data_IF_736921418392
#
_entry.id   IF_736921418392
#
_cell.length_a   1.000
_cell.length_b   1.000
_cell.length_c   1.000
_cell.angle_alpha   90.00
_cell.angle_beta   90.00
_cell.angle_gamma   90.00
#
_symmetry.space_group_name_H-M   'P 1'
#
loop_
_entity.id
_entity.type
_entity.pdbx_description
1 polymer ?
2 non-polymer ?
3 non-polymer ?
4 non-polymer ?
5 non-polymer ?
6 non-polymer ?
7 water ?
#
# COMPACT_ATOMS: atom_id res chain seq x y z
N UNK A 5 -25.79 -1.71 -17.41
CA UNK A 5 -25.31 -2.74 -16.44
C UNK A 5 -23.80 -2.97 -16.65
N UNK A 6 -23.03 -2.72 -15.60
CA UNK A 6 -21.58 -2.93 -15.65
C UNK A 6 -21.27 -4.34 -15.17
N UNK A 7 -21.97 -4.76 -14.12
CA UNK A 7 -21.76 -6.03 -13.50
C UNK A 7 -22.69 -7.05 -14.14
N UNK A 8 -22.09 -8.04 -14.79
CA UNK A 8 -22.84 -9.13 -15.39
C UNK A 8 -23.06 -10.21 -14.34
N UNK A 9 -24.30 -10.61 -14.03
CA UNK A 9 -24.53 -11.63 -12.99
C UNK A 9 -24.43 -13.07 -13.50
N UNK A 10 -24.39 -13.25 -14.83
CA UNK A 10 -24.36 -14.57 -15.44
C UNK A 10 -23.13 -14.70 -16.35
N UNK A 11 -22.58 -15.91 -16.37
CA UNK A 11 -21.44 -16.24 -17.27
C UNK A 11 -21.73 -15.74 -18.68
N UNK A 12 -20.85 -14.89 -19.24
CA UNK A 12 -20.99 -14.41 -20.62
C UNK A 12 -20.62 -15.51 -21.63
N UNK A 13 -21.50 -16.51 -21.76
CA UNK A 13 -21.23 -17.60 -22.71
C UNK A 13 -21.04 -16.99 -24.09
N UNK A 14 -20.04 -17.55 -24.80
CA UNK A 14 -19.71 -17.16 -26.16
C UNK A 14 -18.85 -15.89 -26.24
N UNK A 15 -18.52 -15.30 -25.08
CA UNK A 15 -17.77 -14.03 -25.08
C UNK A 15 -16.41 -14.20 -24.40
N UNK A 16 -15.51 -13.30 -24.77
CA UNK A 16 -14.16 -13.28 -24.24
C UNK A 16 -14.17 -12.66 -22.84
N UNK A 17 -13.57 -13.36 -21.89
CA UNK A 17 -13.56 -12.91 -20.50
C UNK A 17 -12.12 -12.95 -19.99
N UNK A 18 -11.65 -11.80 -19.50
CA UNK A 18 -10.31 -11.71 -18.98
C UNK A 18 -10.31 -12.08 -17.52
N UNK A 19 -9.33 -12.89 -17.12
CA UNK A 19 -9.14 -13.28 -15.73
C UNK A 19 -7.80 -12.75 -15.26
N UNK A 20 -7.82 -12.08 -14.10
CA UNK A 20 -6.60 -11.70 -13.42
C UNK A 20 -6.14 -12.99 -12.74
N UNK A 21 -5.21 -13.67 -13.40
CA UNK A 21 -4.92 -15.05 -13.09
C UNK A 21 -3.68 -15.20 -12.22
N UNK A 22 -3.92 -15.40 -10.91
CA UNK A 22 -2.86 -15.53 -9.93
C UNK A 22 -2.30 -16.96 -9.93
N UNK A 23 -3.12 -17.92 -10.38
CA UNK A 23 -2.73 -19.32 -10.45
C UNK A 23 -3.12 -20.10 -9.19
N UNK A 24 -3.76 -19.42 -8.23
CA UNK A 24 -4.31 -20.09 -7.04
C UNK A 24 -5.52 -20.94 -7.39
N UNK A 25 -6.08 -21.62 -6.39
CA UNK A 25 -7.19 -22.53 -6.66
C UNK A 25 -8.40 -21.76 -7.19
N UNK A 26 -8.69 -20.58 -6.64
CA UNK A 26 -9.90 -19.87 -7.06
C UNK A 26 -9.85 -19.54 -8.56
N UNK A 27 -8.73 -18.96 -9.01
CA UNK A 27 -8.64 -18.54 -10.42
C UNK A 27 -8.42 -19.74 -11.35
N UNK A 28 -7.75 -20.78 -10.86
CA UNK A 28 -7.52 -22.00 -11.66
C UNK A 28 -8.85 -22.69 -11.95
N UNK A 29 -9.65 -22.89 -10.91
CA UNK A 29 -10.92 -23.57 -11.08
C UNK A 29 -11.88 -22.72 -11.92
N UNK A 30 -11.88 -21.41 -11.65
CA UNK A 30 -12.73 -20.49 -12.36
C UNK A 30 -12.41 -20.49 -13.86
N UNK A 31 -11.11 -20.55 -14.21
CA UNK A 31 -10.74 -20.50 -15.62
C UNK A 31 -11.18 -21.80 -16.32
N UNK A 32 -10.94 -22.95 -15.67
CA UNK A 32 -11.38 -24.23 -16.22
C UNK A 32 -12.91 -24.24 -16.41
N UNK A 33 -13.63 -23.79 -15.39
CA UNK A 33 -15.10 -23.76 -15.40
C UNK A 33 -15.62 -22.86 -16.54
N UNK A 34 -15.05 -21.65 -16.64
CA UNK A 34 -15.48 -20.72 -17.69
C UNK A 34 -15.33 -21.38 -19.06
N UNK A 35 -14.22 -22.09 -19.26
CA UNK A 35 -13.97 -22.78 -20.54
C UNK A 35 -15.01 -23.90 -20.73
N UNK A 36 -15.22 -24.70 -19.69
CA UNK A 36 -16.13 -25.85 -19.80
C UNK A 36 -17.58 -25.39 -20.00
N UNK A 37 -17.92 -24.19 -19.51
CA UNK A 37 -19.32 -23.69 -19.59
C UNK A 37 -19.60 -22.84 -20.84
N UNK A 38 -18.60 -22.59 -21.69
CA UNK A 38 -18.91 -21.95 -22.95
C UNK A 38 -18.40 -20.53 -23.15
N UNK A 39 -17.63 -19.99 -22.19
CA UNK A 39 -17.02 -18.66 -22.35
C UNK A 39 -15.63 -18.87 -22.93
N UNK A 40 -14.96 -17.76 -23.28
CA UNK A 40 -13.63 -17.79 -23.88
C UNK A 40 -12.69 -17.06 -22.93
N UNK A 41 -12.13 -17.74 -21.92
CA UNK A 41 -11.30 -17.06 -20.93
C UNK A 41 -9.87 -16.78 -21.42
N UNK A 42 -9.40 -15.56 -21.14
CA UNK A 42 -8.04 -15.11 -21.37
C UNK A 42 -7.39 -14.85 -20.02
N UNK A 43 -6.17 -15.36 -19.85
CA UNK A 43 -5.49 -15.20 -18.57
C UNK A 43 -4.41 -14.12 -18.64
N UNK A 44 -4.41 -13.27 -17.60
CA UNK A 44 -3.43 -12.20 -17.46
C UNK A 44 -2.84 -12.28 -16.06
N UNK A 45 -1.54 -12.53 -15.97
CA UNK A 45 -0.84 -12.63 -14.70
C UNK A 45 0.06 -11.40 -14.55
N UNK A 46 -0.06 -10.71 -13.43
CA UNK A 46 0.78 -9.55 -13.20
C UNK A 46 2.06 -9.98 -12.47
N UNK A 47 3.20 -9.57 -13.03
CA UNK A 47 4.47 -9.76 -12.35
C UNK A 47 4.62 -8.59 -11.40
N UNK A 48 4.41 -8.85 -10.11
CA UNK A 48 4.43 -7.80 -9.12
C UNK A 48 5.60 -7.98 -8.18
N UNK A 49 6.54 -8.89 -8.52
CA UNK A 49 7.68 -9.09 -7.64
C UNK A 49 7.26 -9.61 -6.28
N UNK A 50 6.25 -10.47 -6.27
CA UNK A 50 5.78 -11.01 -5.00
C UNK A 50 6.89 -11.76 -4.28
N UNK A 51 7.06 -11.50 -2.97
CA UNK A 51 8.13 -12.12 -2.19
C UNK A 51 7.94 -13.64 -2.08
N UNK A 52 6.68 -14.09 -2.23
CA UNK A 52 6.29 -15.51 -2.07
C UNK A 52 6.02 -16.17 -3.42
N UNK A 53 6.33 -15.50 -4.54
CA UNK A 53 6.18 -16.12 -5.86
C UNK A 53 7.54 -16.55 -6.41
N UNK A 54 7.85 -17.86 -6.46
CA UNK A 54 9.14 -18.29 -6.99
C UNK A 54 9.23 -18.53 -8.51
N UNK A 55 8.11 -18.49 -9.25
CA UNK A 55 8.16 -18.81 -10.70
C UNK A 55 6.94 -18.27 -11.47
N UNK A 56 6.99 -16.99 -11.84
CA UNK A 56 5.90 -16.36 -12.58
C UNK A 56 5.72 -16.99 -13.97
N UNK A 57 6.80 -17.44 -14.60
CA UNK A 57 6.73 -17.99 -15.98
C UNK A 57 5.85 -19.26 -16.05
N UNK A 58 5.74 -19.98 -14.94
CA UNK A 58 4.96 -21.23 -14.89
C UNK A 58 3.45 -20.94 -14.88
N UNK A 59 3.04 -19.75 -14.45
CA UNK A 59 1.63 -19.45 -14.26
C UNK A 59 0.89 -19.38 -15.59
N UNK A 60 1.34 -18.61 -16.62
CA UNK A 60 0.65 -18.63 -17.91
C UNK A 60 0.62 -20.04 -18.55
N UNK A 61 1.64 -20.85 -18.26
CA UNK A 61 1.68 -22.21 -18.82
C UNK A 61 0.52 -23.03 -18.24
N UNK A 62 0.26 -22.89 -16.94
CA UNK A 62 -0.84 -23.62 -16.31
C UNK A 62 -2.18 -23.09 -16.83
N UNK A 63 -2.27 -21.77 -17.04
CA UNK A 63 -3.51 -21.20 -17.59
C UNK A 63 -3.85 -21.87 -18.94
N UNK A 64 -2.84 -22.05 -19.78
CA UNK A 64 -3.07 -22.67 -21.08
C UNK A 64 -3.51 -24.12 -20.88
N UNK A 65 -2.92 -24.80 -19.89
CA UNK A 65 -3.32 -26.18 -19.61
C UNK A 65 -4.79 -26.26 -19.18
N UNK A 66 -5.27 -25.25 -18.46
CA UNK A 66 -6.63 -25.25 -17.93
C UNK A 66 -7.66 -24.80 -18.97
N UNK A 67 -7.21 -24.35 -20.14
CA UNK A 67 -8.14 -23.97 -21.21
C UNK A 67 -8.15 -22.50 -21.58
N UNK A 68 -7.15 -21.71 -21.15
CA UNK A 68 -7.15 -20.30 -21.55
C UNK A 68 -6.99 -20.20 -23.08
N UNK A 69 -7.70 -19.23 -23.67
CA UNK A 69 -7.53 -18.99 -25.12
C UNK A 69 -6.11 -18.47 -25.39
N UNK A 70 -5.63 -17.62 -24.49
CA UNK A 70 -4.29 -17.07 -24.52
C UNK A 70 -3.95 -16.66 -23.10
N UNK A 71 -2.65 -16.64 -22.78
CA UNK A 71 -2.20 -16.34 -21.43
C UNK A 71 -0.96 -15.44 -21.54
N UNK A 72 -1.00 -14.33 -20.81
CA UNK A 72 0.11 -13.37 -20.83
C UNK A 72 0.60 -13.08 -19.41
N UNK A 73 1.91 -12.86 -19.30
CA UNK A 73 2.52 -12.33 -18.10
C UNK A 73 2.84 -10.85 -18.41
N UNK A 74 2.16 -9.97 -17.67
CA UNK A 74 2.30 -8.54 -17.81
C UNK A 74 3.25 -8.07 -16.71
N UNK A 75 4.37 -7.46 -17.12
CA UNK A 75 5.35 -7.01 -16.15
C UNK A 75 4.90 -5.68 -15.53
N UNK A 76 4.59 -5.72 -14.25
CA UNK A 76 4.13 -4.53 -13.55
C UNK A 76 5.15 -4.00 -12.52
N UNK A 77 6.37 -4.55 -12.51
CA UNK A 77 7.33 -4.22 -11.46
C UNK A 77 7.72 -2.72 -11.50
N UNK A 78 8.12 -2.23 -12.67
CA UNK A 78 8.59 -0.87 -12.75
C UNK A 78 7.47 0.11 -12.36
N UNK A 79 6.24 -0.18 -12.78
CA UNK A 79 5.12 0.72 -12.49
C UNK A 79 4.79 0.67 -10.99
N UNK A 80 4.85 -0.54 -10.42
CA UNK A 80 4.57 -0.70 -8.99
C UNK A 80 5.57 0.14 -8.17
N UNK A 81 6.86 0.05 -8.51
CA UNK A 81 7.89 0.78 -7.76
C UNK A 81 7.73 2.30 -8.00
N UNK A 82 7.38 2.69 -9.22
CA UNK A 82 7.18 4.13 -9.50
C UNK A 82 6.02 4.68 -8.66
N UNK A 83 4.90 3.96 -8.61
CA UNK A 83 3.74 4.44 -7.83
C UNK A 83 4.08 4.40 -6.33
N UNK A 84 4.83 3.40 -5.86
CA UNK A 84 5.25 3.31 -4.49
C UNK A 84 6.12 4.49 -4.08
N UNK A 85 7.07 4.87 -4.96
CA UNK A 85 7.93 5.99 -4.69
C UNK A 85 7.10 7.28 -4.69
N UNK A 86 6.10 7.36 -5.57
CA UNK A 86 5.24 8.56 -5.56
C UNK A 86 4.48 8.67 -4.24
N UNK A 87 3.96 7.51 -3.77
CA UNK A 87 3.25 7.49 -2.50
C UNK A 87 4.20 7.92 -1.37
N UNK A 88 5.42 7.38 -1.36
CA UNK A 88 6.44 7.78 -0.38
C UNK A 88 6.68 9.31 -0.44
N UNK A 89 6.90 9.85 -1.64
CA UNK A 89 7.21 11.28 -1.77
C UNK A 89 6.08 12.15 -1.23
N UNK A 90 4.83 11.68 -1.37
CA UNK A 90 3.67 12.45 -0.94
C UNK A 90 3.18 12.03 0.44
N UNK A 91 3.87 11.10 1.13
CA UNK A 91 3.44 10.65 2.45
C UNK A 91 1.99 10.16 2.45
N UNK A 92 1.64 9.39 1.42
CA UNK A 92 0.22 9.01 1.14
C UNK A 92 -0.22 7.80 1.98
N UNK A 93 -0.16 7.97 3.30
CA UNK A 93 -0.41 6.91 4.30
C UNK A 93 -1.32 7.48 5.39
N UNK A 94 -2.53 6.96 5.48
CA UNK A 94 -3.50 7.47 6.43
C UNK A 94 -3.77 6.50 7.58
N UNK A 95 -3.32 5.24 7.46
CA UNK A 95 -3.56 4.25 8.52
C UNK A 95 -2.31 4.16 9.39
N UNK A 96 -2.46 4.47 10.66
CA UNK A 96 -1.35 4.42 11.59
C UNK A 96 -1.88 4.21 13.00
N UNK A 97 -1.01 3.71 13.88
CA UNK A 97 -1.31 3.52 15.27
C UNK A 97 -0.08 3.99 16.06
N UNK A 98 -0.22 5.08 16.80
CA UNK A 98 0.89 5.65 17.55
C UNK A 98 2.10 5.88 16.64
N UNK A 99 1.80 6.35 15.43
CA UNK A 99 2.84 6.68 14.46
C UNK A 99 3.31 5.53 13.58
N UNK A 100 3.11 4.27 14.02
CA UNK A 100 3.48 3.09 13.19
C UNK A 100 2.51 3.08 12.03
N UNK A 101 3.05 3.16 10.82
CA UNK A 101 2.29 3.36 9.63
C UNK A 101 2.17 2.14 8.72
N UNK A 102 0.98 1.97 8.15
CA UNK A 102 0.74 1.06 7.05
C UNK A 102 0.99 1.83 5.76
N UNK A 103 1.81 1.27 4.86
CA UNK A 103 2.21 2.00 3.66
C UNK A 103 1.26 1.82 2.45
N UNK A 104 0.00 1.44 2.69
CA UNK A 104 -1.00 1.35 1.62
C UNK A 104 -0.49 0.50 0.45
N UNK A 105 0.21 -0.58 0.78
CA UNK A 105 0.82 -1.42 -0.27
C UNK A 105 -0.22 -2.15 -1.13
N UNK A 106 -1.32 -2.61 -0.53
CA UNK A 106 -2.34 -3.28 -1.33
C UNK A 106 -2.98 -2.24 -2.24
N UNK A 107 -3.45 -1.08 -1.71
CA UNK A 107 -4.04 -0.06 -2.59
C UNK A 107 -3.15 0.30 -3.78
N UNK A 108 -1.85 0.44 -3.56
CA UNK A 108 -0.96 0.80 -4.65
C UNK A 108 -0.92 -0.35 -5.68
N UNK A 109 -0.79 -1.58 -5.19
CA UNK A 109 -0.80 -2.72 -6.06
C UNK A 109 -2.05 -2.78 -6.93
N UNK A 110 -3.21 -2.47 -6.34
CA UNK A 110 -4.47 -2.56 -7.08
C UNK A 110 -4.55 -1.47 -8.16
N UNK A 111 -4.04 -0.26 -7.86
CA UNK A 111 -3.98 0.82 -8.85
C UNK A 111 -3.16 0.39 -10.07
N UNK A 112 -2.11 -0.37 -9.83
CA UNK A 112 -1.21 -0.79 -10.90
C UNK A 112 -1.82 -1.97 -11.65
N UNK A 113 -2.37 -2.96 -10.94
CA UNK A 113 -2.94 -4.15 -11.67
C UNK A 113 -4.32 -3.85 -12.27
N UNK A 114 -5.09 -2.96 -11.66
CA UNK A 114 -6.36 -2.65 -12.27
C UNK A 114 -6.11 -2.03 -13.63
N UNK A 115 -5.29 -0.98 -13.63
CA UNK A 115 -5.06 -0.30 -14.88
C UNK A 115 -4.34 -1.21 -15.88
N UNK A 116 -3.17 -1.76 -15.49
CA UNK A 116 -2.34 -2.44 -16.50
C UNK A 116 -2.99 -3.73 -17.03
N UNK A 117 -3.66 -4.52 -16.18
CA UNK A 117 -4.29 -5.78 -16.69
C UNK A 117 -5.50 -5.44 -17.56
N UNK A 118 -6.27 -4.40 -17.20
CA UNK A 118 -7.42 -4.04 -18.03
C UNK A 118 -6.93 -3.49 -19.38
N UNK A 119 -5.81 -2.76 -19.38
CA UNK A 119 -5.21 -2.23 -20.63
C UNK A 119 -4.76 -3.41 -21.50
N UNK A 120 -4.17 -4.42 -20.85
CA UNK A 120 -3.70 -5.60 -21.61
C UNK A 120 -4.92 -6.30 -22.23
N UNK A 121 -6.00 -6.40 -21.46
CA UNK A 121 -7.23 -7.03 -21.97
C UNK A 121 -7.75 -6.25 -23.18
N UNK A 122 -7.79 -4.91 -23.04
CA UNK A 122 -8.32 -4.04 -24.09
C UNK A 122 -7.52 -4.24 -25.39
N UNK A 123 -6.20 -4.45 -25.29
CA UNK A 123 -5.39 -4.57 -26.54
C UNK A 123 -5.60 -5.95 -27.19
N UNK A 124 -6.28 -6.85 -26.48
CA UNK A 124 -6.63 -8.16 -27.03
C UNK A 124 -8.12 -8.23 -27.40
N UNK A 125 -8.80 -7.09 -27.34
CA UNK A 125 -10.24 -7.10 -27.69
C UNK A 125 -11.09 -7.70 -26.59
N UNK A 126 -10.55 -7.74 -25.37
CA UNK A 126 -11.28 -8.34 -24.24
C UNK A 126 -11.89 -7.19 -23.42
N UNK A 127 -13.23 -7.11 -23.43
CA UNK A 127 -13.96 -6.05 -22.76
C UNK A 127 -14.79 -6.59 -21.58
N UNK A 128 -14.43 -7.78 -21.06
CA UNK A 128 -15.12 -8.35 -19.89
C UNK A 128 -14.08 -8.93 -18.95
N UNK A 129 -14.14 -8.50 -17.68
CA UNK A 129 -13.25 -9.00 -16.65
C UNK A 129 -14.05 -9.87 -15.67
N UNK A 130 -13.62 -11.14 -15.54
CA UNK A 130 -14.21 -12.04 -14.56
C UNK A 130 -13.43 -11.87 -13.27
N UNK A 131 -13.92 -10.97 -12.42
CA UNK A 131 -13.22 -10.53 -11.22
C UNK A 131 -13.92 -11.10 -9.98
N UNK A 132 -13.19 -11.95 -9.24
CA UNK A 132 -13.74 -12.63 -8.05
C UNK A 132 -13.67 -11.81 -6.76
N UNK A 133 -13.18 -10.58 -6.81
CA UNK A 133 -13.11 -9.78 -5.58
C UNK A 133 -14.46 -9.84 -4.86
N UNK A 134 -14.41 -10.10 -3.55
CA UNK A 134 -15.58 -10.38 -2.74
C UNK A 134 -16.47 -9.15 -2.58
N UNK A 135 -17.72 -9.43 -2.20
CA UNK A 135 -18.65 -8.36 -2.03
C UNK A 135 -18.40 -7.64 -0.70
N UNK A 136 -17.44 -8.10 0.13
CA UNK A 136 -17.38 -7.40 1.40
C UNK A 136 -16.05 -6.64 1.58
N UNK A 137 -15.11 -6.76 0.64
CA UNK A 137 -13.79 -6.15 0.81
C UNK A 137 -13.67 -4.81 0.10
N UNK A 138 -12.44 -4.28 0.10
CA UNK A 138 -12.16 -3.03 -0.54
C UNK A 138 -11.84 -3.22 -2.02
N UNK A 139 -11.18 -4.34 -2.36
CA UNK A 139 -10.64 -4.58 -3.71
C UNK A 139 -11.72 -4.61 -4.80
N UNK A 140 -12.92 -5.07 -4.49
CA UNK A 140 -13.99 -5.09 -5.50
C UNK A 140 -14.24 -3.67 -6.03
N UNK A 141 -14.11 -2.69 -5.14
CA UNK A 141 -14.42 -1.34 -5.51
C UNK A 141 -13.23 -0.70 -6.22
N UNK A 142 -12.03 -1.02 -5.76
CA UNK A 142 -10.80 -0.50 -6.37
C UNK A 142 -10.70 -1.00 -7.82
N UNK A 143 -10.85 -2.32 -8.02
CA UNK A 143 -10.74 -2.87 -9.35
C UNK A 143 -11.85 -2.32 -10.25
N UNK A 144 -13.05 -2.15 -9.72
CA UNK A 144 -14.16 -1.62 -10.45
C UNK A 144 -13.79 -0.23 -10.99
N UNK A 145 -13.26 0.64 -10.13
CA UNK A 145 -12.98 2.01 -10.54
C UNK A 145 -11.80 2.06 -11.50
N UNK A 146 -10.70 1.37 -11.16
CA UNK A 146 -9.53 1.40 -12.05
C UNK A 146 -9.87 0.78 -13.42
N UNK A 147 -10.70 -0.26 -13.40
CA UNK A 147 -11.09 -0.89 -14.65
C UNK A 147 -11.89 0.04 -15.55
N UNK A 148 -12.93 0.68 -15.00
CA UNK A 148 -13.77 1.58 -15.81
C UNK A 148 -13.01 2.85 -16.19
N UNK A 149 -12.06 3.28 -15.36
CA UNK A 149 -11.24 4.43 -15.77
C UNK A 149 -10.42 4.07 -17.00
N UNK A 150 -9.91 2.85 -17.04
CA UNK A 150 -9.00 2.41 -18.11
C UNK A 150 -9.75 2.04 -19.40
N UNK A 151 -10.91 1.40 -19.25
CA UNK A 151 -11.69 0.95 -20.41
C UNK A 151 -13.14 1.32 -20.16
N UNK A 152 -13.68 2.38 -20.80
CA UNK A 152 -15.03 2.81 -20.48
C UNK A 152 -16.12 1.80 -20.87
N UNK A 153 -15.75 0.84 -21.72
CA UNK A 153 -16.66 -0.20 -22.23
C UNK A 153 -16.55 -1.47 -21.40
N UNK A 154 -15.74 -1.46 -20.34
CA UNK A 154 -15.55 -2.65 -19.55
C UNK A 154 -16.85 -3.09 -18.87
N UNK A 155 -17.05 -4.41 -18.85
CA UNK A 155 -18.08 -5.03 -18.03
C UNK A 155 -17.35 -6.02 -17.13
N UNK A 156 -17.92 -6.28 -15.96
CA UNK A 156 -17.26 -7.10 -14.98
C UNK A 156 -18.14 -8.30 -14.66
N UNK A 157 -17.59 -9.51 -14.79
CA UNK A 157 -18.37 -10.69 -14.43
C UNK A 157 -18.03 -11.08 -12.99
N UNK A 158 -19.08 -11.13 -12.14
CA UNK A 158 -18.92 -11.54 -10.76
C UNK A 158 -19.43 -12.96 -10.62
N UNK A 159 -18.53 -13.97 -10.57
CA UNK A 159 -18.95 -15.36 -10.53
C UNK A 159 -19.79 -15.68 -9.29
N UNK A 160 -19.58 -14.94 -8.20
CA UNK A 160 -20.38 -15.18 -6.99
C UNK A 160 -21.81 -14.63 -7.15
N UNK A 161 -22.10 -14.01 -8.29
CA UNK A 161 -23.48 -13.57 -8.57
C UNK A 161 -24.21 -14.68 -9.34
N UNK A 162 -23.42 -15.67 -9.76
CA UNK A 162 -23.87 -16.74 -10.66
C UNK A 162 -24.10 -18.03 -9.85
N UNK A 163 -25.38 -18.35 -9.64
CA UNK A 163 -25.77 -19.51 -8.86
C UNK A 163 -25.18 -20.80 -9.47
N UNK A 164 -24.93 -20.81 -10.78
CA UNK A 164 -24.35 -22.01 -11.37
C UNK A 164 -22.93 -22.19 -10.80
N UNK A 165 -22.25 -21.06 -10.57
CA UNK A 165 -20.88 -21.04 -10.03
C UNK A 165 -20.86 -21.43 -8.55
N UNK A 166 -21.76 -20.84 -7.75
CA UNK A 166 -21.80 -21.14 -6.31
C UNK A 166 -22.18 -22.62 -6.09
N UNK A 167 -23.02 -23.16 -6.97
CA UNK A 167 -23.50 -24.53 -6.85
C UNK A 167 -22.39 -25.56 -7.16
N UNK A 168 -21.56 -25.32 -8.19
CA UNK A 168 -20.49 -26.28 -8.49
C UNK A 168 -19.23 -25.94 -7.67
N UNK A 169 -18.73 -24.71 -7.79
CA UNK A 169 -17.48 -24.33 -7.11
C UNK A 169 -17.77 -23.46 -5.88
N UNK A 170 -18.73 -23.89 -5.05
CA UNK A 170 -19.11 -23.13 -3.83
C UNK A 170 -18.07 -23.14 -2.71
N UNK A 171 -16.95 -23.85 -2.89
CA UNK A 171 -15.93 -23.90 -1.84
C UNK A 171 -14.65 -24.55 -2.32
N UNK A 172 -13.62 -24.51 -1.47
CA UNK A 172 -12.31 -25.07 -1.84
C UNK A 172 -12.38 -26.57 -2.12
N UNK A 173 -13.14 -27.33 -1.31
CA UNK A 173 -13.23 -28.77 -1.54
C UNK A 173 -13.84 -29.06 -2.91
N UNK A 174 -14.90 -28.30 -3.23
CA UNK A 174 -15.64 -28.46 -4.48
C UNK A 174 -14.77 -28.05 -5.68
N UNK A 175 -13.98 -27.00 -5.49
CA UNK A 175 -13.09 -26.52 -6.55
C UNK A 175 -12.03 -27.59 -6.86
N UNK A 176 -11.39 -28.09 -5.80
CA UNK A 176 -10.31 -29.07 -5.97
C UNK A 176 -10.84 -30.34 -6.66
N UNK A 177 -12.07 -30.73 -6.30
CA UNK A 177 -12.73 -31.89 -6.88
C UNK A 177 -13.00 -31.62 -8.37
N UNK A 178 -13.48 -30.40 -8.66
CA UNK A 178 -13.80 -30.02 -10.04
C UNK A 178 -12.56 -30.17 -10.93
N UNK A 179 -11.42 -29.70 -10.42
CA UNK A 179 -10.13 -29.78 -11.12
C UNK A 179 -9.77 -31.26 -11.34
N UNK A 180 -9.98 -32.07 -10.30
CA UNK A 180 -9.63 -33.51 -10.31
C UNK A 180 -10.39 -34.22 -11.45
N UNK A 181 -11.72 -34.01 -11.50
CA UNK A 181 -12.58 -34.60 -12.53
C UNK A 181 -12.13 -34.20 -13.94
N UNK A 182 -11.45 -33.06 -14.06
CA UNK A 182 -10.97 -32.58 -15.38
C UNK A 182 -9.57 -33.16 -15.68
N UNK A 183 -9.01 -33.86 -14.70
CA UNK A 183 -7.73 -34.53 -14.87
C UNK A 183 -6.55 -33.72 -14.36
N UNK A 184 -6.82 -32.71 -13.50
CA UNK A 184 -5.76 -31.90 -12.94
C UNK A 184 -5.70 -32.14 -11.44
N UNK A 185 -4.53 -32.54 -10.95
CA UNK A 185 -4.35 -32.75 -9.51
C UNK A 185 -3.81 -31.45 -8.90
N UNK A 186 -4.73 -30.59 -8.48
CA UNK A 186 -4.32 -29.31 -7.93
C UNK A 186 -3.64 -29.52 -6.57
N UNK A 187 -2.41 -29.03 -6.44
CA UNK A 187 -1.67 -29.15 -5.19
C UNK A 187 -1.88 -27.86 -4.38
N UNK A 188 -2.73 -27.96 -3.36
CA UNK A 188 -3.07 -26.83 -2.51
C UNK A 188 -1.88 -26.44 -1.63
N UNK A 189 -1.79 -25.15 -1.32
CA UNK A 189 -0.79 -24.65 -0.41
C UNK A 189 -1.15 -25.13 1.00
N UNK A 190 -0.17 -25.17 1.91
CA UNK A 190 -0.43 -25.58 3.29
C UNK A 190 -1.37 -24.55 3.95
N UNK A 191 -2.35 -25.04 4.72
CA UNK A 191 -3.30 -24.14 5.37
C UNK A 191 -2.59 -23.24 6.39
N UNK A 192 -3.06 -21.98 6.45
CA UNK A 192 -2.52 -20.98 7.37
C UNK A 192 -3.68 -20.50 8.26
N UNK A 193 -3.33 -19.83 9.36
CA UNK A 193 -4.33 -19.29 10.27
C UNK A 193 -4.74 -17.86 9.88
N UNK A 194 -4.43 -17.44 8.64
CA UNK A 194 -4.76 -16.13 8.12
C UNK A 194 -4.56 -16.15 6.61
N UNK A 195 -4.99 -15.05 5.96
CA UNK A 195 -4.96 -14.81 4.50
C UNK A 195 -3.95 -13.70 4.16
N UNK A 196 -3.12 -13.96 3.15
CA UNK A 196 -2.03 -13.04 2.79
C UNK A 196 -2.17 -12.55 1.35
N UNK A 197 -1.96 -11.24 1.14
CA UNK A 197 -1.86 -10.60 -0.19
C UNK A 197 -0.53 -9.85 -0.21
N UNK A 198 0.24 -9.97 -1.29
CA UNK A 198 1.59 -9.41 -1.32
C UNK A 198 1.98 -8.90 -2.71
N UNK A 199 3.00 -8.02 -2.68
CA UNK A 199 3.66 -7.49 -3.89
C UNK A 199 5.05 -7.05 -3.41
N UNK A 200 5.85 -6.54 -4.32
CA UNK A 200 7.22 -6.13 -3.97
C UNK A 200 7.21 -5.07 -2.86
N UNK A 201 6.14 -4.26 -2.78
CA UNK A 201 6.09 -3.14 -1.82
C UNK A 201 5.79 -3.62 -0.41
N UNK A 202 4.99 -4.69 -0.29
CA UNK A 202 4.60 -5.11 1.07
C UNK A 202 3.67 -6.32 1.04
N UNK A 203 3.37 -6.82 2.23
CA UNK A 203 2.49 -7.94 2.38
C UNK A 203 1.50 -7.64 3.50
N UNK A 204 0.28 -8.14 3.32
CA UNK A 204 -0.74 -7.94 4.31
C UNK A 204 -1.27 -9.31 4.75
N UNK A 205 -1.57 -9.44 6.04
CA UNK A 205 -2.03 -10.67 6.65
C UNK A 205 -3.31 -10.31 7.41
N UNK A 206 -4.39 -11.05 7.13
CA UNK A 206 -5.69 -10.71 7.71
C UNK A 206 -6.60 -11.93 7.70
N UNK A 207 -7.74 -11.77 8.37
CA UNK A 207 -8.80 -12.82 8.38
C UNK A 207 -8.42 -14.03 9.23
N UNK A 208 -9.35 -14.98 9.26
CA UNK A 208 -9.22 -16.18 10.03
C UNK A 208 -8.83 -15.83 11.47
N UNK A 209 -7.73 -16.41 11.98
CA UNK A 209 -7.42 -16.20 13.41
C UNK A 209 -7.06 -14.72 13.70
N UNK A 210 -6.66 -13.96 12.67
CA UNK A 210 -6.30 -12.57 12.89
C UNK A 210 -7.54 -11.70 13.05
N UNK A 211 -8.72 -12.31 12.91
CA UNK A 211 -9.92 -11.54 13.19
C UNK A 211 -10.03 -11.28 14.69
N UNK A 212 -9.41 -12.13 15.51
CA UNK A 212 -9.51 -11.97 16.95
C UNK A 212 -8.43 -10.99 17.44
N UNK A 213 -8.84 -9.96 18.18
CA UNK A 213 -7.87 -8.99 18.68
C UNK A 213 -6.97 -9.56 19.77
N UNK A 214 -7.30 -10.76 20.28
CA UNK A 214 -6.44 -11.43 21.24
C UNK A 214 -5.30 -12.18 20.54
N UNK A 215 -5.39 -12.30 19.21
CA UNK A 215 -4.29 -12.83 18.44
C UNK A 215 -3.60 -11.64 17.80
N UNK A 216 -2.41 -11.87 17.25
CA UNK A 216 -1.67 -10.78 16.66
C UNK A 216 -0.47 -11.29 15.91
N UNK A 217 0.56 -10.45 15.86
CA UNK A 217 1.76 -10.76 15.11
C UNK A 217 2.36 -12.09 15.58
N UNK A 218 2.13 -12.46 16.84
CA UNK A 218 2.73 -13.69 17.38
C UNK A 218 2.33 -14.92 16.56
N UNK A 219 1.21 -14.87 15.80
CA UNK A 219 0.76 -16.06 15.00
C UNK A 219 1.24 -15.99 13.55
N UNK A 220 1.87 -14.89 13.15
CA UNK A 220 2.25 -14.70 11.74
C UNK A 220 3.65 -15.23 11.43
N UNK A 221 3.76 -15.90 10.29
CA UNK A 221 5.07 -16.26 9.74
C UNK A 221 5.36 -15.22 8.66
N UNK A 222 6.27 -14.25 8.91
CA UNK A 222 6.51 -13.18 7.96
C UNK A 222 7.14 -13.69 6.67
N UNK A 223 6.79 -13.05 5.54
CA UNK A 223 7.31 -13.51 4.25
C UNK A 223 8.27 -12.52 3.62
N UNK A 224 8.47 -11.34 4.22
CA UNK A 224 9.44 -10.37 3.68
C UNK A 224 10.55 -10.10 4.71
N UNK A 225 10.48 -10.78 5.86
CA UNK A 225 11.48 -10.56 6.86
C UNK A 225 11.40 -11.60 7.96
N UNK A 226 12.12 -11.34 9.04
CA UNK A 226 12.23 -12.31 10.11
C UNK A 226 11.24 -12.05 11.24
N UNK A 227 11.04 -13.08 12.08
CA UNK A 227 10.15 -13.03 13.24
C UNK A 227 10.89 -12.42 14.45
N UNK A 228 11.05 -11.10 14.45
CA UNK A 228 11.83 -10.38 15.47
C UNK A 228 11.22 -10.47 16.88
N UNK A 229 9.93 -10.78 16.97
CA UNK A 229 9.21 -10.89 18.27
C UNK A 229 9.50 -12.24 18.95
N UNK A 230 10.30 -13.10 18.30
CA UNK A 230 10.73 -14.37 18.89
C UNK A 230 12.14 -14.13 19.42
N UNK A 231 12.28 -14.04 20.77
CA UNK A 231 13.57 -13.67 21.42
C UNK A 231 14.68 -14.67 21.10
N UNK A 232 14.32 -15.83 20.55
CA UNK A 232 15.27 -16.86 20.19
C UNK A 232 15.91 -16.56 18.83
N UNK A 233 15.28 -15.69 18.04
CA UNK A 233 15.75 -15.40 16.69
C UNK A 233 16.92 -14.42 16.78
N UNK A 234 18.05 -14.74 16.13
CA UNK A 234 19.19 -13.86 16.28
C UNK A 234 19.18 -12.82 15.15
N UNK A 235 19.28 -11.55 15.53
CA UNK A 235 19.33 -10.45 14.57
C UNK A 235 20.56 -9.60 14.86
N UNK A 236 21.47 -9.57 13.90
CA UNK A 236 22.72 -8.76 13.97
C UNK A 236 22.39 -7.29 13.72
N UNK A 237 22.97 -6.37 14.50
CA UNK A 237 22.83 -4.96 14.17
C UNK A 237 23.47 -4.74 12.81
N UNK A 238 22.99 -3.72 12.10
CA UNK A 238 23.48 -3.40 10.80
C UNK A 238 23.36 -1.89 10.58
N UNK A 239 24.39 -1.31 9.96
CA UNK A 239 24.34 0.10 9.56
C UNK A 239 23.97 0.16 8.09
N UNK A 240 23.15 1.15 7.73
CA UNK A 240 22.72 1.34 6.35
C UNK A 240 22.70 2.83 6.03
N UNK A 241 23.19 3.16 4.84
CA UNK A 241 23.05 4.50 4.34
C UNK A 241 22.08 4.46 3.15
N UNK A 242 21.18 5.43 3.14
CA UNK A 242 20.19 5.63 2.07
C UNK A 242 20.41 7.02 1.45
N UNK A 243 20.61 7.06 0.12
CA UNK A 243 20.76 8.32 -0.56
C UNK A 243 19.57 8.60 -1.47
N UNK A 244 19.15 9.87 -1.45
CA UNK A 244 18.14 10.37 -2.34
C UNK A 244 18.74 11.49 -3.22
N UNK A 245 18.26 11.58 -4.46
CA UNK A 245 18.58 12.70 -5.33
C UNK A 245 17.26 13.21 -5.91
N UNK A 246 16.92 14.47 -5.57
CA UNK A 246 15.68 15.08 -6.03
C UNK A 246 14.45 14.21 -5.69
N UNK A 247 14.48 13.54 -4.55
CA UNK A 247 13.31 12.78 -4.09
C UNK A 247 13.29 11.33 -4.53
N UNK A 248 14.20 10.96 -5.45
CA UNK A 248 14.30 9.59 -5.95
C UNK A 248 15.36 8.84 -5.14
N UNK A 249 15.06 7.65 -4.60
CA UNK A 249 16.07 6.87 -3.89
C UNK A 249 17.05 6.38 -4.98
N UNK A 250 18.36 6.62 -4.79
CA UNK A 250 19.34 6.29 -5.85
C UNK A 250 20.49 5.41 -5.38
N UNK A 251 20.73 5.33 -4.08
CA UNK A 251 21.86 4.51 -3.62
C UNK A 251 21.59 3.98 -2.23
N UNK A 252 22.17 2.80 -1.98
CA UNK A 252 22.13 2.13 -0.70
C UNK A 252 23.57 1.69 -0.36
N UNK A 253 24.07 2.08 0.80
CA UNK A 253 25.39 1.64 1.24
C UNK A 253 26.45 1.97 0.20
N UNK A 254 26.31 3.13 -0.43
CA UNK A 254 27.32 3.65 -1.35
C UNK A 254 27.26 3.03 -2.74
N UNK A 255 26.28 2.16 -2.97
CA UNK A 255 26.11 1.54 -4.28
C UNK A 255 24.93 2.23 -4.99
N UNK A 256 25.20 2.77 -6.19
CA UNK A 256 24.20 3.47 -6.98
C UNK A 256 23.40 2.46 -7.81
N UNK A 257 22.07 2.67 -7.84
CA UNK A 257 21.16 1.85 -8.61
C UNK A 257 20.52 2.65 -9.74
N UNK A 258 20.79 2.23 -10.97
CA UNK A 258 20.12 2.86 -12.13
C UNK A 258 18.67 2.38 -12.20
N UNK A 259 18.44 1.15 -11.71
CA UNK A 259 17.11 0.50 -11.77
C UNK A 259 16.44 0.59 -10.40
N UNK A 260 15.36 1.38 -10.25
CA UNK A 260 14.72 1.53 -8.95
C UNK A 260 14.14 0.21 -8.44
N UNK A 261 13.79 -0.69 -9.36
CA UNK A 261 13.28 -1.98 -8.95
C UNK A 261 14.41 -2.73 -8.21
N UNK A 262 15.64 -2.65 -8.74
CA UNK A 262 16.74 -3.32 -8.05
C UNK A 262 16.99 -2.66 -6.69
N UNK A 263 16.83 -1.33 -6.65
CA UNK A 263 17.05 -0.65 -5.38
C UNK A 263 16.02 -1.14 -4.37
N UNK A 264 14.74 -1.21 -4.77
CA UNK A 264 13.75 -1.61 -3.76
C UNK A 264 13.98 -3.06 -3.32
N UNK A 265 14.38 -3.94 -4.24
CA UNK A 265 14.64 -5.34 -3.85
C UNK A 265 15.75 -5.36 -2.78
N UNK A 266 16.76 -4.51 -2.95
CA UNK A 266 17.85 -4.47 -1.95
C UNK A 266 17.35 -3.84 -0.64
N UNK A 267 16.54 -2.76 -0.71
CA UNK A 267 16.00 -2.15 0.49
C UNK A 267 15.17 -3.18 1.27
N UNK A 268 14.40 -4.00 0.54
CA UNK A 268 13.61 -5.07 1.17
C UNK A 268 14.53 -6.08 1.90
N UNK A 269 15.65 -6.41 1.27
CA UNK A 269 16.61 -7.37 1.88
C UNK A 269 17.13 -6.78 3.20
N UNK A 270 17.53 -5.50 3.17
CA UNK A 270 18.10 -4.84 4.32
C UNK A 270 17.05 -4.77 5.44
N UNK A 271 15.86 -4.21 5.14
CA UNK A 271 14.85 -4.11 6.18
C UNK A 271 14.38 -5.45 6.67
N UNK A 272 14.34 -6.42 5.74
CA UNK A 272 13.83 -7.73 6.02
C UNK A 272 14.64 -8.47 7.08
N UNK A 273 15.95 -8.22 7.13
CA UNK A 273 16.79 -8.90 8.11
C UNK A 273 16.41 -8.51 9.54
N UNK A 274 15.69 -7.39 9.66
CA UNK A 274 15.33 -6.81 10.96
C UNK A 274 13.84 -6.92 11.26
N UNK A 275 13.03 -7.14 10.22
CA UNK A 275 11.57 -7.03 10.39
C UNK A 275 11.12 -5.59 10.46
N UNK A 276 11.96 -4.66 9.98
CA UNK A 276 11.64 -3.26 10.00
C UNK A 276 10.31 -2.99 9.27
N UNK A 277 9.46 -2.18 9.91
CA UNK A 277 8.24 -1.69 9.28
C UNK A 277 6.97 -2.48 9.60
N UNK A 278 7.06 -3.59 10.31
CA UNK A 278 5.85 -4.37 10.58
C UNK A 278 4.95 -3.62 11.56
N UNK A 279 3.63 -3.74 11.34
CA UNK A 279 2.66 -3.09 12.19
C UNK A 279 1.37 -3.92 12.25
N UNK A 280 0.53 -3.55 13.21
CA UNK A 280 -0.77 -4.15 13.50
C UNK A 280 -1.79 -3.02 13.49
N UNK A 281 -2.75 -3.08 12.56
CA UNK A 281 -3.68 -1.99 12.42
C UNK A 281 -5.14 -2.46 12.44
N UNK A 282 -6.00 -1.65 13.09
CA UNK A 282 -7.43 -1.77 12.94
C UNK A 282 -7.78 -0.59 12.04
N UNK A 283 -8.34 -0.86 10.87
CA UNK A 283 -8.60 0.23 9.95
C UNK A 283 -10.07 0.25 9.51
N UNK A 284 -10.47 1.38 8.94
CA UNK A 284 -11.82 1.55 8.42
C UNK A 284 -11.85 1.24 6.92
N UNK A 285 -12.65 0.24 6.54
CA UNK A 285 -12.78 -0.12 5.14
C UNK A 285 -13.63 0.92 4.42
N UNK A 286 -13.61 0.85 3.09
CA UNK A 286 -14.41 1.78 2.27
C UNK A 286 -15.88 1.78 2.69
N UNK A 287 -16.42 0.61 3.05
CA UNK A 287 -17.87 0.40 3.40
C UNK A 287 -18.19 0.82 4.83
N UNK A 288 -17.22 1.43 5.51
CA UNK A 288 -17.47 1.97 6.86
C UNK A 288 -17.73 0.85 7.89
N UNK A 289 -16.87 -0.16 7.83
CA UNK A 289 -16.79 -1.21 8.81
C UNK A 289 -15.30 -1.48 9.00
N UNK A 290 -14.92 -1.97 10.19
CA UNK A 290 -13.51 -2.12 10.48
C UNK A 290 -12.97 -3.51 10.16
N UNK A 291 -11.69 -3.53 9.83
CA UNK A 291 -10.98 -4.79 9.63
C UNK A 291 -9.62 -4.68 10.33
N UNK A 292 -8.95 -5.81 10.49
CA UNK A 292 -7.67 -5.87 11.20
C UNK A 292 -6.63 -6.56 10.33
N UNK A 293 -5.46 -5.92 10.27
CA UNK A 293 -4.37 -6.52 9.50
C UNK A 293 -3.02 -6.46 10.21
N UNK A 294 -2.13 -7.37 9.82
CA UNK A 294 -0.73 -7.37 10.19
C UNK A 294 0.02 -7.11 8.89
N UNK A 295 0.92 -6.11 8.88
CA UNK A 295 1.54 -5.64 7.65
C UNK A 295 3.07 -5.73 7.67
N UNK A 296 3.62 -5.98 6.48
CA UNK A 296 5.07 -5.99 6.23
C UNK A 296 5.34 -5.03 5.05
N UNK A 297 6.44 -4.28 5.14
CA UNK A 297 6.90 -3.40 4.08
C UNK A 297 8.32 -2.96 4.43
N UNK A 298 9.30 -3.88 4.45
CA UNK A 298 10.61 -3.54 5.00
C UNK A 298 11.40 -2.48 4.20
N UNK A 299 11.39 -2.60 2.88
CA UNK A 299 12.10 -1.64 2.04
C UNK A 299 11.48 -0.26 2.06
N UNK A 300 10.15 -0.19 1.92
CA UNK A 300 9.49 1.12 1.97
C UNK A 300 9.71 1.77 3.34
N UNK A 301 9.65 0.96 4.39
CA UNK A 301 9.83 1.50 5.76
C UNK A 301 11.22 2.16 5.89
N UNK A 302 12.24 1.50 5.34
CA UNK A 302 13.62 2.02 5.36
C UNK A 302 13.68 3.36 4.60
N UNK A 303 13.10 3.37 3.39
CA UNK A 303 13.10 4.58 2.58
C UNK A 303 12.28 5.72 3.24
N UNK A 304 11.17 5.37 3.91
CA UNK A 304 10.34 6.33 4.64
C UNK A 304 11.12 7.02 5.76
N UNK A 305 11.89 6.25 6.54
CA UNK A 305 12.66 6.87 7.63
C UNK A 305 13.64 7.90 7.05
N UNK A 306 14.35 7.50 5.99
CA UNK A 306 15.36 8.38 5.40
C UNK A 306 14.72 9.63 4.78
N UNK A 307 13.64 9.43 4.04
CA UNK A 307 12.95 10.52 3.37
C UNK A 307 12.44 11.52 4.41
N UNK A 308 11.70 11.02 5.41
CA UNK A 308 11.18 11.86 6.46
C UNK A 308 12.29 12.63 7.18
N UNK A 309 13.39 11.95 7.51
CA UNK A 309 14.49 12.64 8.20
C UNK A 309 14.97 13.83 7.35
N UNK A 310 15.19 13.59 6.05
CA UNK A 310 15.67 14.66 5.18
C UNK A 310 14.61 15.78 5.07
N UNK A 311 13.34 15.41 4.95
CA UNK A 311 12.28 16.45 4.95
C UNK A 311 12.42 17.35 6.18
N UNK A 312 12.59 16.75 7.37
CA UNK A 312 12.68 17.55 8.61
C UNK A 312 13.93 18.45 8.66
N UNK A 313 14.97 18.13 7.89
CA UNK A 313 16.18 18.96 7.86
C UNK A 313 16.16 20.03 6.77
N UNK A 314 15.17 19.96 5.88
CA UNK A 314 15.18 20.76 4.65
C UNK A 314 13.99 21.73 4.57
N UNK A 315 12.81 21.29 5.04
CA UNK A 315 11.61 22.09 4.77
C UNK A 315 11.10 22.86 5.98
N UNK A 316 10.47 24.01 5.68
CA UNK A 316 9.95 24.87 6.72
C UNK A 316 8.64 24.32 7.30
N UNK A 317 8.17 24.93 8.40
CA UNK A 317 7.07 24.32 9.13
C UNK A 317 5.79 24.27 8.30
N UNK A 318 5.47 25.35 7.60
CA UNK A 318 4.25 25.37 6.80
C UNK A 318 4.31 24.28 5.72
N UNK A 319 5.49 24.12 5.14
CA UNK A 319 5.66 23.13 4.07
C UNK A 319 5.45 21.72 4.63
N UNK A 320 6.06 21.42 5.78
CA UNK A 320 5.90 20.10 6.40
C UNK A 320 4.44 19.87 6.78
N UNK A 321 3.79 20.92 7.29
CA UNK A 321 2.39 20.81 7.73
C UNK A 321 1.51 20.43 6.53
N UNK A 322 1.70 21.11 5.39
CA UNK A 322 0.91 20.85 4.17
C UNK A 322 1.23 19.44 3.67
N UNK A 323 2.52 19.06 3.67
CA UNK A 323 2.92 17.73 3.24
C UNK A 323 2.16 16.65 4.04
N UNK A 324 2.09 16.86 5.37
CA UNK A 324 1.49 15.83 6.22
C UNK A 324 -0.04 15.81 6.10
N UNK A 325 -0.64 17.00 6.04
CA UNK A 325 -2.08 17.08 5.89
C UNK A 325 -2.46 16.41 4.56
N UNK A 326 -1.79 16.88 3.50
CA UNK A 326 -2.07 16.38 2.17
C UNK A 326 -1.87 14.87 2.12
N UNK A 327 -0.85 14.39 2.82
CA UNK A 327 -0.53 12.98 2.77
C UNK A 327 -1.61 12.12 3.34
N UNK A 328 -2.20 12.58 4.45
CA UNK A 328 -3.27 11.83 5.11
C UNK A 328 -4.51 11.82 4.21
N UNK A 329 -4.74 12.95 3.53
CA UNK A 329 -5.89 13.09 2.64
C UNK A 329 -5.72 12.15 1.44
N UNK A 330 -4.50 12.13 0.89
CA UNK A 330 -4.17 11.36 -0.28
C UNK A 330 -4.18 9.86 0.04
N UNK A 331 -3.69 9.50 1.22
CA UNK A 331 -3.70 8.12 1.62
C UNK A 331 -5.12 7.54 1.60
N UNK A 332 -6.07 8.34 2.11
CA UNK A 332 -7.46 7.88 2.15
C UNK A 332 -7.99 7.71 0.71
N UNK A 333 -7.67 8.66 -0.18
CA UNK A 333 -8.10 8.57 -1.59
C UNK A 333 -7.51 7.32 -2.25
N UNK A 334 -6.22 7.09 -1.99
CA UNK A 334 -5.53 5.92 -2.52
C UNK A 334 -6.24 4.63 -2.06
N UNK A 335 -6.53 4.58 -0.77
CA UNK A 335 -7.22 3.43 -0.19
C UNK A 335 -8.60 3.19 -0.80
N UNK A 336 -9.28 4.27 -1.19
CA UNK A 336 -10.61 4.20 -1.77
C UNK A 336 -10.60 3.83 -3.25
N UNK A 337 -9.41 3.68 -3.85
CA UNK A 337 -9.32 3.42 -5.30
C UNK A 337 -9.36 4.67 -6.17
N UNK A 338 -9.06 5.84 -5.57
CA UNK A 338 -9.16 7.15 -6.27
C UNK A 338 -7.78 7.76 -6.57
N UNK A 339 -6.75 6.90 -6.62
CA UNK A 339 -5.36 7.38 -6.83
C UNK A 339 -5.19 8.21 -8.11
N UNK A 340 -6.04 7.96 -9.12
CA UNK A 340 -5.88 8.68 -10.39
C UNK A 340 -6.93 9.77 -10.57
N UNK A 341 -7.80 9.98 -9.56
CA UNK A 341 -8.81 11.03 -9.64
C UNK A 341 -8.16 12.42 -9.48
N UNK A 342 -8.80 13.50 -9.98
CA UNK A 342 -8.17 14.82 -9.97
C UNK A 342 -7.72 15.29 -8.59
N UNK A 343 -8.56 15.05 -7.57
CA UNK A 343 -8.26 15.50 -6.24
C UNK A 343 -7.01 14.76 -5.71
N UNK A 344 -6.78 13.54 -6.16
CA UNK A 344 -5.55 12.78 -5.76
C UNK A 344 -4.33 13.32 -6.51
N UNK A 345 -4.48 13.52 -7.83
CA UNK A 345 -3.39 14.07 -8.63
C UNK A 345 -2.88 15.38 -8.00
N UNK A 346 -3.82 16.25 -7.61
CA UNK A 346 -3.46 17.55 -7.05
C UNK A 346 -2.50 17.37 -5.87
N UNK A 347 -2.86 16.45 -4.97
CA UNK A 347 -2.08 16.23 -3.74
C UNK A 347 -0.74 15.56 -4.05
N UNK A 348 -0.78 14.60 -4.96
CA UNK A 348 0.41 13.85 -5.29
C UNK A 348 1.46 14.73 -6.00
N UNK A 349 1.00 15.53 -6.97
CA UNK A 349 1.93 16.30 -7.76
C UNK A 349 2.58 17.40 -6.92
N UNK A 350 1.82 17.97 -5.99
CA UNK A 350 2.32 19.03 -5.08
C UNK A 350 3.57 18.54 -4.36
N UNK A 351 3.45 17.33 -3.84
CA UNK A 351 4.54 16.77 -3.07
C UNK A 351 5.68 16.34 -3.99
N UNK A 352 5.35 15.71 -5.12
CA UNK A 352 6.38 15.23 -6.02
C UNK A 352 7.27 16.38 -6.48
N UNK A 353 6.66 17.56 -6.62
CA UNK A 353 7.42 18.69 -7.10
C UNK A 353 8.10 19.46 -5.96
N UNK A 354 7.32 20.20 -5.18
CA UNK A 354 7.88 21.19 -4.27
C UNK A 354 8.46 20.57 -3.00
N UNK A 355 7.97 19.41 -2.59
CA UNK A 355 8.53 18.76 -1.42
C UNK A 355 9.71 17.87 -1.85
N UNK A 356 9.44 16.92 -2.73
CA UNK A 356 10.41 15.87 -3.04
C UNK A 356 11.63 16.38 -3.82
N UNK A 357 11.49 17.37 -4.71
CA UNK A 357 12.66 17.70 -5.56
C UNK A 357 13.78 18.33 -4.75
N UNK A 358 13.49 18.83 -3.54
CA UNK A 358 14.54 19.38 -2.67
C UNK A 358 15.20 18.28 -1.83
N UNK A 359 14.68 17.06 -1.92
CA UNK A 359 15.19 15.97 -1.05
C UNK A 359 16.37 15.26 -1.73
N UNK A 360 17.55 15.85 -1.53
CA UNK A 360 18.82 15.31 -1.98
C UNK A 360 19.66 15.19 -0.72
N UNK A 361 20.17 14.00 -0.42
CA UNK A 361 20.98 13.82 0.75
C UNK A 361 21.04 12.36 1.15
N UNK A 362 21.70 12.13 2.29
CA UNK A 362 21.95 10.77 2.80
C UNK A 362 21.54 10.69 4.27
N UNK A 363 21.00 9.52 4.67
CA UNK A 363 20.74 9.25 6.06
C UNK A 363 21.34 7.89 6.40
N UNK A 364 22.03 7.85 7.53
CA UNK A 364 22.66 6.62 8.02
C UNK A 364 21.93 6.20 9.29
N UNK A 365 21.58 4.92 9.36
CA UNK A 365 20.81 4.33 10.45
C UNK A 365 21.51 3.07 10.92
N UNK A 366 21.25 2.70 12.18
CA UNK A 366 21.55 1.36 12.69
C UNK A 366 20.21 0.67 12.92
N UNK A 367 20.02 -0.49 12.29
CA UNK A 367 18.83 -1.33 12.44
C UNK A 367 19.13 -2.45 13.45
N UNK A 368 18.17 -2.65 14.37
CA UNK A 368 18.23 -3.73 15.36
C UNK A 368 17.02 -4.65 15.12
N UNK A 369 16.09 -4.72 16.07
CA UNK A 369 14.90 -5.60 15.88
C UNK A 369 13.63 -4.78 15.64
N UNK A 370 12.85 -5.21 14.65
CA UNK A 370 11.60 -4.59 14.35
C UNK A 370 11.77 -3.10 14.07
N UNK A 371 11.02 -2.27 14.81
CA UNK A 371 11.05 -0.83 14.60
C UNK A 371 11.99 -0.13 15.59
N UNK A 372 12.90 -0.90 16.20
CA UNK A 372 13.95 -0.31 17.02
C UNK A 372 15.14 -0.05 16.10
N UNK A 373 15.45 1.23 15.89
CA UNK A 373 16.60 1.63 15.10
C UNK A 373 17.12 2.96 15.67
N UNK A 374 18.34 3.34 15.26
CA UNK A 374 18.89 4.63 15.64
C UNK A 374 19.37 5.41 14.42
N UNK A 375 19.11 6.71 14.42
CA UNK A 375 19.71 7.58 13.40
C UNK A 375 21.16 7.90 13.79
N UNK A 376 22.07 7.76 12.82
CA UNK A 376 23.52 7.95 13.04
C UNK A 376 24.06 9.21 12.35
N UNK A 377 23.51 9.55 11.18
CA UNK A 377 23.98 10.73 10.46
C UNK A 377 22.92 11.16 9.46
N UNK A 378 22.92 12.45 9.16
CA UNK A 378 22.01 13.07 8.22
C UNK A 378 22.84 14.12 7.48
N UNK A 379 22.94 13.97 6.14
CA UNK A 379 23.75 14.90 5.36
C UNK A 379 22.96 15.39 4.13
N UNK A 380 23.11 16.66 3.78
CA UNK A 380 22.45 17.22 2.59
C UNK A 380 22.97 18.62 2.32
N UNK A 381 23.26 18.88 1.06
CA UNK A 381 23.64 20.24 0.63
C UNK A 381 22.43 21.18 0.72
N UNK A 382 21.23 20.61 0.91
CA UNK A 382 20.01 21.40 0.94
C UNK A 382 19.48 21.62 2.37
N UNK A 383 20.19 21.13 3.40
CA UNK A 383 19.70 21.37 4.77
C UNK A 383 19.51 22.86 5.02
N UNK A 384 18.43 23.20 5.74
CA UNK A 384 18.28 24.53 6.30
C UNK A 384 18.67 24.49 7.78
N UNK A 385 18.86 23.27 8.30
CA UNK A 385 19.43 23.11 9.61
C UNK A 385 20.90 23.51 9.52
N UNK A 386 21.27 24.49 10.34
CA UNK A 386 22.58 25.09 10.29
C UNK A 386 22.78 25.86 11.58
N UNK A 387 23.15 25.16 12.65
CA UNK A 387 23.36 25.79 13.96
C UNK A 387 24.36 26.96 13.90
N UNK A 388 25.34 26.89 13.01
CA UNK A 388 26.35 27.96 12.94
C UNK A 388 25.69 29.30 12.55
N UNK A 389 24.57 29.25 11.80
CA UNK A 389 23.90 30.50 11.41
C UNK A 389 23.25 31.16 12.64
N UNK A 390 22.97 30.35 13.67
CA UNK A 390 22.36 30.86 14.92
C UNK A 390 23.46 31.20 15.93
N UNK A 391 24.72 30.92 15.58
CA UNK A 391 25.85 31.20 16.49
C UNK A 391 25.89 32.70 16.82
N UNK A 392 26.10 32.99 18.11
CA UNK A 392 26.13 34.35 18.64
C UNK A 392 27.55 34.71 19.13
N UNK A 393 28.43 33.70 19.21
CA UNK A 393 29.80 33.92 19.70
C UNK A 393 30.34 35.23 19.12
N UNK A 394 30.25 35.38 17.79
CA UNK A 394 30.73 36.56 17.08
C UNK A 394 29.54 37.39 16.60
N UNK A 395 29.24 38.45 17.37
CA UNK A 395 28.10 39.35 17.10
C UNK A 395 28.20 39.90 15.67
N UNK A 396 29.42 39.92 15.11
CA UNK A 396 29.63 40.41 13.75
C UNK A 396 28.87 39.53 12.75
N UNK A 397 28.55 38.31 13.17
CA UNK A 397 27.87 37.33 12.31
C UNK A 397 26.53 36.91 12.93
N UNK A 398 26.23 37.36 14.16
CA UNK A 398 24.97 36.96 14.80
C UNK A 398 23.78 37.42 13.97
N UNK A 399 22.78 36.55 13.71
CA UNK A 399 21.64 36.92 12.84
C UNK A 399 20.65 37.92 13.46
N UNK A 400 20.58 37.95 14.79
CA UNK A 400 19.72 38.86 15.49
C UNK A 400 20.31 39.07 16.89
N UNK A 401 19.89 40.17 17.50
CA UNK A 401 20.40 40.55 18.79
C UNK A 401 19.34 40.33 19.86
N UNK A 402 19.74 40.31 21.15
CA UNK A 402 18.77 40.23 22.25
C UNK A 402 17.70 41.31 22.11
N UNK A 403 18.11 42.53 21.75
CA UNK A 403 17.18 43.65 21.58
C UNK A 403 16.16 43.33 20.49
N UNK A 404 16.61 42.66 19.41
CA UNK A 404 15.71 42.32 18.31
C UNK A 404 14.60 41.38 18.83
N UNK A 405 14.99 40.39 19.63
CA UNK A 405 14.02 39.40 20.13
C UNK A 405 13.01 40.11 21.05
N UNK A 406 13.48 41.11 21.81
CA UNK A 406 12.60 41.83 22.74
C UNK A 406 11.50 42.54 21.95
N UNK A 407 11.90 43.12 20.81
CA UNK A 407 10.97 43.79 19.91
C UNK A 407 9.92 42.83 19.41
N UNK A 408 10.37 41.62 19.05
CA UNK A 408 9.48 40.59 18.52
C UNK A 408 8.44 40.22 19.60
N UNK A 409 8.89 40.05 20.84
CA UNK A 409 7.99 39.68 21.96
C UNK A 409 6.94 40.77 22.18
N UNK A 410 7.37 42.03 22.14
CA UNK A 410 6.48 43.14 22.41
C UNK A 410 5.31 43.15 21.42
N UNK A 411 5.54 42.72 20.19
CA UNK A 411 4.49 42.77 19.19
C UNK A 411 3.35 41.80 19.55
N UNK A 412 3.59 40.87 20.49
CA UNK A 412 2.60 39.86 20.87
C UNK A 412 1.52 40.39 21.84
N UNK A 413 1.79 41.53 22.48
CA UNK A 413 1.01 42.06 23.63
C UNK A 413 -0.49 42.26 23.36
N UNK A 414 -0.83 42.88 22.23
CA UNK A 414 -2.26 43.20 21.98
C UNK A 414 -3.12 41.93 21.91
N UNK A 415 -2.63 40.91 21.19
CA UNK A 415 -3.40 39.68 21.06
C UNK A 415 -3.41 38.89 22.38
N UNK A 416 -2.35 39.03 23.20
CA UNK A 416 -2.36 38.38 24.51
C UNK A 416 -3.48 38.97 25.36
N UNK A 417 -3.61 40.31 25.32
CA UNK A 417 -4.67 40.96 26.08
C UNK A 417 -6.02 40.43 25.59
N UNK A 418 -6.16 40.30 24.27
CA UNK A 418 -7.42 39.81 23.69
C UNK A 418 -7.75 38.40 24.19
N UNK A 419 -6.73 37.55 24.30
CA UNK A 419 -6.94 36.19 24.76
C UNK A 419 -7.36 36.21 26.23
N UNK A 420 -6.68 37.04 27.02
CA UNK A 420 -7.02 37.13 28.43
C UNK A 420 -8.50 37.50 28.56
N UNK A 421 -8.94 38.50 27.80
CA UNK A 421 -10.34 38.94 27.84
C UNK A 421 -11.28 37.81 27.40
N UNK A 422 -10.85 36.98 26.44
CA UNK A 422 -11.67 35.85 26.02
C UNK A 422 -11.89 34.90 27.20
N UNK A 423 -10.82 34.63 27.96
CA UNK A 423 -10.97 33.73 29.07
C UNK A 423 -12.04 34.26 30.05
N UNK A 424 -12.04 35.59 30.31
CA UNK A 424 -13.05 36.15 31.21
C UNK A 424 -14.46 36.00 30.60
N UNK A 425 -14.58 36.26 29.29
CA UNK A 425 -15.87 36.08 28.61
C UNK A 425 -16.33 34.62 28.70
N UNK A 426 -15.38 33.68 28.54
CA UNK A 426 -15.74 32.27 28.59
C UNK A 426 -16.18 31.87 30.02
N UNK A 427 -15.66 32.55 31.04
CA UNK A 427 -16.14 32.26 32.40
C UNK A 427 -17.55 32.82 32.55
N UNK A 428 -17.75 34.05 32.09
CA UNK A 428 -19.05 34.73 32.21
C UNK A 428 -20.15 33.93 31.52
N UNK A 429 -19.83 33.34 30.36
CA UNK A 429 -20.83 32.59 29.56
C UNK A 429 -20.93 31.12 29.98
N UNK A 430 -20.19 30.70 31.01
CA UNK A 430 -20.35 29.36 31.57
C UNK A 430 -19.53 28.24 30.95
N UNK A 431 -18.58 28.57 30.08
CA UNK A 431 -17.78 27.51 29.43
C UNK A 431 -16.59 27.10 30.30
N UNK A 432 -16.00 28.09 31.00
CA UNK A 432 -14.83 27.84 31.85
C UNK A 432 -15.22 28.13 33.29
N UNK A 433 -14.53 27.43 34.20
CA UNK A 433 -14.71 27.58 35.64
C UNK A 433 -13.84 28.73 36.11
N UNK A 434 -14.30 29.53 37.10
CA UNK A 434 -13.53 30.66 37.61
C UNK A 434 -12.17 30.22 38.21
N UNK A 435 -11.23 31.18 38.25
CA UNK A 435 -9.90 30.97 38.84
C UNK A 435 -9.26 32.32 39.16
N UNK A 439 -4.59 29.06 38.50
CA UNK A 439 -3.91 30.18 37.86
C UNK A 439 -4.83 30.80 36.79
N UNK A 440 -5.29 29.96 35.87
CA UNK A 440 -6.20 30.40 34.80
C UNK A 440 -7.53 29.66 34.96
N UNK A 441 -8.62 30.18 34.39
CA UNK A 441 -9.90 29.47 34.38
C UNK A 441 -9.70 28.06 33.80
N UNK A 442 -10.46 27.09 34.28
CA UNK A 442 -10.27 25.69 33.85
C UNK A 442 -11.44 25.19 33.00
N UNK A 443 -11.11 24.26 32.09
CA UNK A 443 -12.09 23.57 31.25
C UNK A 443 -12.94 22.71 32.20
N UNK A 444 -14.26 22.75 32.02
CA UNK A 444 -15.16 22.06 32.95
C UNK A 444 -15.43 20.63 32.46
N UNK A 445 -15.13 19.68 33.35
CA UNK A 445 -15.28 18.25 33.11
C UNK A 445 -16.36 17.70 34.04
#
# INVERSE_FOLDING_TARGET
SNAMTTILPNLPTGQKVGIAFSGGLDTSAALLWMRQKGAVPYAYTANLGQPDEPDYDEIPRRAMQYGAEAARLVDCRAQLVAEGIAALQAGAFHISTAGLTYFNTTPIGRAVTGTMLVAAMKEDGVNIWGDGSTFKGNDIERFYRYGLLTNPDLKIYKPWLDQTFIDELGGRAEMSEYMRQAGFDYKMSAEKAYSTDSNMLGATHEAKDLELLSAGIRIVQPIMGVAFWQDSVQIKAEEVTVRFEEGQPVALNGVEYADPVELLLEANRIGGRHGLGMSDQIENRIIEAKSRGIYEAPGLALLFIAYERLVTGIHNEDTIEQYRENGRKLGRLLYQGRWFDPQAIMLRETAQRWVARAITGEVTLELRRGNDYSLLNTESANLTYAPERLSMEKVENAPFTPADRIGQLTMRNLDIVDTREKLFTYVKTGLLAPSAGSALPQIKDGKK
#
